data_IF_945895844262
#
_entry.id   IF_945895844262
#
_cell.length_a   1.000
_cell.length_b   1.000
_cell.length_c   1.000
_cell.angle_alpha   90.00
_cell.angle_beta   90.00
_cell.angle_gamma   90.00
#
_symmetry.space_group_name_H-M   'P 1'
#
loop_
_entity.id
_entity.type
_entity.pdbx_description
1 polymer ?
#
# COMPACT_ATOMS: atom_id res chain seq x y z
N UNK A 1 -27.25 -29.99 56.97
CA UNK A 1 -27.10 -30.68 56.15
C UNK A 1 -27.41 -29.93 54.54
N UNK A 2 -26.65 -29.20 53.90
CA UNK A 2 -27.44 -28.40 52.72
C UNK A 2 -26.52 -28.77 51.58
N UNK A 3 -27.34 -29.31 50.68
CA UNK A 3 -26.39 -29.86 49.11
C UNK A 3 -26.36 -28.41 48.35
N UNK A 4 -25.13 -28.28 47.99
CA UNK A 4 -24.82 -27.53 46.94
C UNK A 4 -24.90 -28.36 45.91
N UNK A 5 -25.67 -28.40 44.65
CA UNK A 5 -25.89 -29.02 43.39
C UNK A 5 -25.39 -27.84 42.32
N UNK A 6 -23.91 -27.89 41.74
CA UNK A 6 -23.06 -27.27 41.09
C UNK A 6 -23.77 -27.72 39.78
N UNK A 7 -24.09 -26.84 38.83
CA UNK A 7 -24.77 -27.23 37.68
C UNK A 7 -23.04 -26.86 37.00
N UNK A 8 -22.78 -28.42 36.19
CA UNK A 8 -21.49 -27.42 34.83
C UNK A 8 -22.31 -27.43 33.40
N UNK A 9 -22.48 -26.12 33.97
CA UNK A 9 -22.48 -25.16 32.23
C UNK A 9 -21.51 -25.87 30.79
N UNK A 10 -21.37 -26.49 30.36
CA UNK A 10 -20.91 -26.72 28.82
C UNK A 10 -20.25 -25.33 28.47
N UNK A 11 -19.50 -24.59 28.57
CA UNK A 11 -19.24 -23.34 27.22
C UNK A 11 -18.76 -23.93 26.24
N UNK A 12 -20.39 -23.95 25.14
CA UNK A 12 -19.96 -24.62 24.08
C UNK A 12 -19.16 -23.17 23.16
N UNK A 13 -17.67 -23.60 23.01
CA UNK A 13 -16.90 -22.39 22.03
C UNK A 13 -17.34 -22.73 20.64
N UNK A 14 -18.33 -22.07 20.11
CA UNK A 14 -18.34 -21.40 18.96
C UNK A 14 -17.34 -20.82 18.09
N UNK A 15 -15.86 -21.90 17.98
CA UNK A 15 -15.28 -20.92 17.10
C UNK A 15 -15.79 -20.74 15.49
N UNK A 16 -16.08 -19.98 15.46
CA UNK A 16 -16.51 -19.14 14.25
C UNK A 16 -14.90 -18.44 13.58
N UNK A 17 -14.74 -19.74 12.97
CA UNK A 17 -13.64 -20.07 12.15
C UNK A 17 -14.08 -19.03 10.80
N UNK A 18 -13.75 -17.85 10.81
CA UNK A 18 -13.95 -16.66 9.34
C UNK A 18 -12.19 -17.38 8.60
N UNK A 19 -12.47 -17.46 7.61
CA UNK A 19 -11.31 -17.68 6.76
C UNK A 19 -10.96 -16.44 6.46
N UNK A 20 -9.21 -16.10 6.76
CA UNK A 20 -8.57 -14.83 6.45
C UNK A 20 -8.33 -14.88 5.26
N UNK A 21 -8.46 -13.66 4.57
CA UNK A 21 -7.93 -13.38 3.01
C UNK A 21 -6.71 -14.03 2.78
N UNK A 22 -6.20 -14.54 1.69
CA UNK A 22 -5.39 -15.20 1.46
C UNK A 22 -4.29 -13.81 0.58
N UNK A 23 -3.23 -13.56 0.70
CA UNK A 23 -1.99 -12.99 -0.32
C UNK A 23 -1.77 -13.75 -0.23
N UNK A 24 -1.43 -13.05 -1.77
CA UNK A 24 -0.02 -13.82 -3.22
C UNK A 24 0.27 -12.70 -3.84
N UNK A 25 1.73 -13.42 -4.15
CA UNK A 25 2.85 -12.37 -5.17
C UNK A 25 2.06 -12.99 -6.79
N UNK A 26 1.86 -11.75 -7.46
CA UNK A 26 1.60 -11.98 -8.79
C UNK A 26 2.07 -10.87 -9.82
N UNK A 27 2.63 -11.56 -11.15
CA UNK A 27 3.35 -10.93 -11.98
C UNK A 27 2.23 -9.82 -12.61
N UNK A 28 2.48 -8.50 -12.50
CA UNK A 28 1.83 -7.64 -12.52
C UNK A 28 1.63 -7.17 -14.00
N UNK A 29 2.00 -8.22 -14.71
CA UNK A 29 1.56 -8.18 -16.71
C UNK A 29 1.09 -9.31 -16.94
N UNK A 30 0.17 -10.18 -15.37
CA UNK A 30 -0.78 -10.90 -15.37
C UNK A 30 -1.93 -10.45 -15.04
N UNK A 31 -2.20 -9.26 -14.16
CA UNK A 31 -3.25 -8.61 -14.15
C UNK A 31 -4.29 -7.81 -15.73
N UNK A 32 -5.30 -7.77 -15.46
CA UNK A 32 -5.79 -7.18 -16.70
C UNK A 32 -5.91 -5.73 -15.81
N UNK A 33 -5.65 -4.37 -16.90
CA UNK A 33 -6.28 -2.89 -16.07
C UNK A 33 -7.58 -2.85 -16.32
N UNK A 34 -8.29 -2.76 -15.27
CA UNK A 34 -10.43 -2.42 -15.21
C UNK A 34 -10.37 -1.27 -16.01
N UNK A 35 -11.70 -0.87 -16.44
CA UNK A 35 -12.38 0.05 -17.08
C UNK A 35 -12.65 1.32 -16.04
N UNK A 36 -12.00 2.25 -16.90
CA UNK A 36 -12.53 3.08 -15.82
C UNK A 36 -14.18 3.33 -15.71
N UNK A 37 -14.56 3.25 -14.12
CA UNK A 37 -15.10 3.27 -13.48
C UNK A 37 -15.95 4.62 -13.22
N UNK A 38 -15.32 5.76 -12.73
CA UNK A 38 -15.66 6.62 -12.41
C UNK A 38 -15.04 7.84 -13.40
N UNK A 39 -16.49 8.79 -14.29
CA UNK A 39 -16.40 9.44 -15.12
C UNK A 39 -15.58 10.77 -14.82
N UNK A 40 -16.14 11.15 -13.41
CA UNK A 40 -14.84 12.59 -13.05
C UNK A 40 -14.73 12.28 -11.22
N UNK A 41 -13.80 13.15 -11.35
CA UNK A 41 -13.15 13.05 -9.72
C UNK A 41 -13.32 14.26 -9.12
N UNK A 42 -13.97 14.23 -8.34
CA UNK A 42 -14.16 15.68 -6.85
C UNK A 42 -12.91 17.04 -7.20
N UNK A 43 -13.02 17.77 -7.12
CA UNK A 43 -12.23 19.17 -6.73
C UNK A 43 -11.40 18.56 -5.83
N UNK A 44 -11.26 18.35 -4.70
CA UNK A 44 -10.45 17.50 -3.66
C UNK A 44 -9.33 16.28 -4.31
N UNK A 45 -9.92 15.88 -4.64
CA UNK A 45 -9.25 14.33 -5.56
C UNK A 45 -8.35 14.62 -6.47
N UNK A 46 -8.64 15.60 -7.15
CA UNK A 46 -7.92 16.16 -8.13
C UNK A 46 -6.98 17.05 -7.50
N UNK A 47 -6.97 18.04 -6.59
CA UNK A 47 -6.12 18.49 -5.75
C UNK A 47 -5.05 17.45 -4.91
N UNK A 48 -5.56 16.52 -4.52
CA UNK A 48 -4.47 15.35 -3.33
C UNK A 48 -3.82 14.59 -5.03
N UNK A 49 -4.74 14.22 -5.73
CA UNK A 49 -3.74 13.27 -6.93
C UNK A 49 -2.74 14.60 -7.93
N UNK A 50 -2.88 15.52 -8.20
CA UNK A 50 -1.84 16.68 -8.32
C UNK A 50 -0.56 16.69 -7.51
N UNK A 51 -1.07 16.74 -6.31
CA UNK A 51 0.42 16.76 -5.18
C UNK A 51 1.09 15.06 -5.18
N UNK A 52 0.74 14.36 -5.45
CA UNK A 52 0.69 13.10 -5.15
C UNK A 52 1.93 13.01 -6.51
N UNK A 53 1.42 13.06 -7.72
CA UNK A 53 1.97 13.03 -9.10
C UNK A 53 2.94 14.13 -9.31
N UNK A 54 2.83 14.72 -8.82
CA UNK A 54 4.37 16.27 -8.12
C UNK A 54 5.54 15.59 -7.47
N UNK A 55 4.98 15.12 -6.47
CA UNK A 55 6.01 15.06 -5.54
C UNK A 55 6.85 13.31 -5.75
N UNK A 56 6.38 12.64 -6.90
CA UNK A 56 6.53 11.60 -7.45
C UNK A 56 7.60 11.69 -9.18
N UNK A 57 7.07 13.20 -9.45
CA UNK A 57 6.79 13.31 -10.91
C UNK A 57 8.93 13.05 -11.55
N UNK A 58 9.46 13.20 -10.55
CA UNK A 58 11.50 12.42 -10.84
C UNK A 58 11.58 11.32 -11.07
N UNK A 59 10.87 10.76 -10.34
CA UNK A 59 10.53 8.66 -10.34
C UNK A 59 9.76 7.99 -11.21
N UNK A 60 8.68 8.36 -11.26
CA UNK A 60 7.44 7.97 -11.92
C UNK A 60 7.45 9.36 -13.75
N UNK A 61 7.40 9.15 -14.66
CA UNK A 61 7.26 9.73 -15.84
C UNK A 61 5.54 9.34 -16.45
N UNK A 62 4.80 9.20 -15.49
CA UNK A 62 3.38 9.10 -16.00
C UNK A 62 2.87 10.33 -15.89
N UNK A 63 1.75 10.63 -17.17
CA UNK A 63 1.46 12.29 -17.21
C UNK A 63 0.30 12.20 -15.85
N UNK A 64 -0.15 13.51 -15.77
CA UNK A 64 -1.24 13.89 -14.52
C UNK A 64 -2.32 13.31 -15.48
N UNK A 65 -2.31 13.73 -16.36
CA UNK A 65 -3.86 13.17 -17.44
C UNK A 65 -3.94 11.35 -17.16
N UNK A 66 -2.71 11.18 -17.26
CA UNK A 66 -2.85 9.29 -16.78
C UNK A 66 -3.41 9.08 -15.93
N UNK A 67 -2.49 9.48 -14.86
CA UNK A 67 -2.53 9.66 -13.15
C UNK A 67 -4.13 10.04 -12.88
N UNK A 68 -4.52 10.69 -13.32
CA UNK A 68 -5.90 11.11 -13.18
C UNK A 68 -6.81 9.91 -14.21
N UNK A 69 -6.87 9.29 -14.75
CA UNK A 69 -7.52 8.10 -15.37
C UNK A 69 -7.36 7.27 -15.11
N UNK A 70 -5.49 6.44 -14.08
CA UNK A 70 -5.93 5.71 -13.17
C UNK A 70 -6.88 5.36 -12.03
N UNK A 71 -6.94 6.58 -11.20
CA UNK A 71 -7.49 6.75 -10.36
C UNK A 71 -8.92 6.99 -10.15
N UNK A 72 -9.42 6.86 -11.79
CA UNK A 72 -10.92 6.77 -12.54
C UNK A 72 -11.06 5.33 -12.60
N UNK A 73 -9.79 4.58 -12.41
CA UNK A 73 -10.63 2.83 -12.26
C UNK A 73 -10.60 2.37 -11.24
N UNK A 74 -9.75 3.09 -10.14
CA UNK A 74 -9.99 2.19 -8.74
C UNK A 74 -11.38 2.44 -8.03
N UNK A 75 -12.15 1.09 -7.65
CA UNK A 75 -13.40 1.16 -6.90
C UNK A 75 -13.55 2.13 -6.17
N UNK A 76 -12.41 2.02 -5.01
CA UNK A 76 -12.85 3.40 -4.54
C UNK A 76 -11.77 4.49 -4.55
N UNK A 77 -11.42 5.61 -5.09
CA UNK A 77 -10.27 6.30 -5.59
C UNK A 77 -10.29 7.30 -3.90
N UNK A 78 -10.98 7.45 -3.08
CA UNK A 78 -10.22 8.12 -1.62
C UNK A 78 -9.55 7.19 -0.86
N UNK A 79 -9.86 5.85 -1.20
CA UNK A 79 -9.21 5.17 0.35
C UNK A 79 -7.54 5.14 -0.71
N UNK A 80 -7.97 4.95 -2.37
CA UNK A 80 -6.12 4.56 -2.85
C UNK A 80 -5.44 6.21 -2.97
N UNK A 81 -6.39 7.20 -3.32
CA UNK A 81 -5.62 9.03 -2.53
C UNK A 81 -4.98 8.75 -1.06
N UNK A 82 -5.62 8.05 -0.47
CA UNK A 82 -4.75 7.87 1.20
C UNK A 82 -3.54 7.13 0.87
N UNK A 83 -3.85 6.34 0.60
CA UNK A 83 -2.54 5.23 0.31
C UNK A 83 -1.51 6.08 0.04
N UNK A 84 -1.67 6.75 -1.38
CA UNK A 84 -0.65 7.40 -2.40
C UNK A 84 -0.20 8.48 -1.39
N UNK A 85 -0.59 9.30 -0.76
CA UNK A 85 -0.68 10.46 0.10
C UNK A 85 0.37 9.66 0.90
N UNK A 86 0.39 9.04 1.63
CA UNK A 86 0.87 8.11 2.46
C UNK A 86 2.35 8.02 2.35
N UNK A 87 2.59 7.13 1.32
CA UNK A 87 3.73 6.87 0.24
C UNK A 87 4.29 8.13 -0.37
N UNK A 88 3.95 9.20 -0.22
CA UNK A 88 4.51 10.74 -0.83
C UNK A 88 4.47 11.43 0.57
N UNK A 89 4.06 11.27 1.73
CA UNK A 89 4.76 11.29 2.69
C UNK A 89 5.94 10.62 3.15
N UNK A 90 5.79 9.23 3.44
CA UNK A 90 6.91 8.88 3.83
C UNK A 90 8.37 8.74 2.72
N UNK A 91 8.34 9.33 1.42
CA UNK A 91 9.24 9.55 0.62
C UNK A 91 10.15 10.65 1.11
N UNK A 92 8.89 11.69 1.30
CA UNK A 92 9.16 13.31 0.77
C UNK A 92 10.12 13.25 2.70
N UNK A 93 9.98 12.76 3.55
CA UNK A 93 10.67 12.34 4.68
C UNK A 93 11.65 12.04 5.13
N UNK A 94 12.09 10.61 4.09
CA UNK A 94 12.86 9.89 3.78
C UNK A 94 14.07 11.38 2.94
N UNK A 95 13.68 11.54 2.30
CA UNK A 95 14.30 12.70 0.94
C UNK A 95 14.73 14.04 1.81
N UNK A 96 14.11 14.39 3.00
CA UNK A 96 14.65 15.63 3.92
C UNK A 96 15.92 16.37 4.17
N UNK A 97 16.60 16.95 3.55
CA UNK A 97 17.94 17.19 3.85
C UNK A 97 18.38 16.12 3.11
N UNK A 98 18.43 15.34 2.64
CA UNK A 98 19.50 14.11 1.64
C UNK A 98 19.09 14.57 0.22
N UNK A 99 20.36 14.47 -0.55
CA UNK A 99 20.95 14.35 -2.13
C UNK A 99 21.18 12.91 -2.39
N UNK A 100 20.28 12.66 -2.91
CA UNK A 100 20.27 11.51 -3.68
C UNK A 100 20.17 11.46 -5.35
N UNK A 101 20.93 10.62 -5.95
CA UNK A 101 20.53 10.37 -7.07
C UNK A 101 19.48 10.01 -7.64
N UNK A 102 18.94 10.14 -9.05
CA UNK A 102 17.99 9.76 -9.25
C UNK A 102 17.46 8.30 -9.29
N UNK A 103 18.61 7.41 -9.40
CA UNK A 103 18.72 5.89 -9.74
C UNK A 103 18.34 5.57 -7.92
N UNK A 104 19.04 6.13 -6.98
CA UNK A 104 18.60 5.57 -5.73
C UNK A 104 17.21 6.56 -5.12
N UNK A 105 16.78 7.55 -5.74
CA UNK A 105 15.24 8.01 -5.28
C UNK A 105 14.46 6.80 -6.27
N UNK A 106 14.54 6.35 -7.36
CA UNK A 106 13.79 5.34 -8.22
C UNK A 106 13.51 4.55 -7.32
N UNK A 107 15.08 3.95 -6.53
CA UNK A 107 14.89 2.69 -5.42
C UNK A 107 13.86 2.71 -4.35
N UNK A 108 14.20 4.64 -3.57
CA UNK A 108 13.19 4.80 -2.17
C UNK A 108 11.76 4.24 -2.92
N UNK A 109 11.46 5.28 -4.05
CA UNK A 109 9.95 5.32 -4.16
C UNK A 109 9.92 3.50 -4.33
N UNK A 110 10.70 2.20 -5.13
CA UNK A 110 9.70 1.36 -5.17
C UNK A 110 10.09 0.38 -3.70
N UNK A 111 10.61 0.77 -2.89
CA UNK A 111 10.71 0.31 -1.51
C UNK A 111 9.42 0.92 -1.02
N UNK A 112 8.64 1.88 -1.34
CA UNK A 112 8.37 2.45 -0.22
C UNK A 112 6.15 2.11 -0.78
N UNK A 113 6.48 2.18 -2.33
CA UNK A 113 5.42 1.33 -3.04
C UNK A 113 5.21 -0.24 -2.35
N UNK A 114 5.97 -1.26 -2.37
CA UNK A 114 6.61 -2.29 -1.99
C UNK A 114 5.93 -2.31 -0.32
N UNK A 115 6.45 -1.50 0.38
CA UNK A 115 6.37 -1.44 1.75
C UNK A 115 4.33 -0.87 1.93
N UNK A 116 3.70 -0.65 1.09
CA UNK A 116 2.20 -0.28 0.52
C UNK A 116 1.71 -1.58 1.01
N UNK A 117 2.11 -2.70 0.30
CA UNK A 117 1.48 -3.44 0.10
C UNK A 117 1.92 -4.73 0.92
N UNK A 118 3.13 -4.75 1.44
CA UNK A 118 3.30 -5.97 2.45
C UNK A 118 4.27 -5.10 3.27
N UNK A 119 5.03 -6.02 4.49
CA UNK A 119 5.75 -5.90 5.58
C UNK A 119 6.87 -5.32 5.19
N UNK A 120 7.89 -4.79 6.03
CA UNK A 120 9.23 -4.10 5.87
C UNK A 120 9.30 -5.85 5.37
N UNK A 121 9.56 -6.86 6.48
CA UNK A 121 10.04 -8.24 6.26
C UNK A 121 10.24 -8.49 4.81
N UNK A 122 8.86 -8.57 4.54
CA UNK A 122 8.63 -9.15 3.62
C UNK A 122 9.10 -8.73 2.54
N UNK A 123 9.12 -6.88 2.36
CA UNK A 123 10.15 -6.40 1.46
C UNK A 123 11.09 -6.43 1.17
N UNK A 124 12.25 -6.42 2.20
CA UNK A 124 13.55 -6.46 2.47
C UNK A 124 13.73 -8.50 1.61
N UNK A 125 13.04 -9.20 1.84
CA UNK A 125 13.35 -10.44 1.54
C UNK A 125 12.71 -10.52 -0.06
N UNK A 126 11.93 -9.84 -0.58
CA UNK A 126 11.32 -9.80 -1.75
C UNK A 126 12.06 -9.08 -3.35
N UNK A 127 12.38 -8.05 -2.41
CA UNK A 127 13.17 -6.85 -3.20
C UNK A 127 14.93 -7.16 -3.57
N UNK A 128 15.16 -7.13 -4.85
CA UNK A 128 16.43 -6.77 -5.14
C UNK A 128 17.03 -5.48 -5.18
N UNK A 129 17.39 -5.32 -4.11
CA UNK A 129 18.27 -4.20 -3.54
C UNK A 129 19.50 -3.71 -4.76
N UNK A 130 19.67 -2.62 -5.43
CA UNK A 130 20.35 -2.60 -7.00
C UNK A 130 21.93 -1.46 -6.12
N UNK A 131 20.87 -0.63 -5.47
CA UNK A 131 21.99 1.02 -5.34
C UNK A 131 21.77 1.09 -3.87
N UNK A 132 20.82 1.24 -3.13
CA UNK A 132 21.02 1.66 -1.33
C UNK A 132 21.44 0.45 -0.99
N UNK A 133 21.91 0.27 0.34
CA UNK A 133 22.37 -0.40 1.40
C UNK A 133 21.10 -1.16 2.44
N UNK A 134 21.32 -2.40 2.65
CA UNK A 134 20.13 -2.92 3.65
C UNK A 134 19.70 -2.05 4.32
N UNK A 135 20.26 -1.39 5.39
CA UNK A 135 20.49 -0.71 6.29
C UNK A 135 19.74 0.98 5.56
N UNK A 136 20.21 1.27 4.43
CA UNK A 136 19.54 2.56 3.89
C UNK A 136 17.72 1.97 4.03
N UNK A 137 17.66 0.79 3.22
CA UNK A 137 16.02 0.38 3.21
C UNK A 137 15.40 0.01 4.17
N UNK A 138 15.86 -0.46 4.77
CA UNK A 138 15.29 -0.50 6.26
C UNK A 138 14.77 0.90 7.10
N UNK A 139 15.85 1.89 7.08
CA UNK A 139 15.19 3.26 6.99
C UNK A 139 14.54 4.11 6.05
N UNK A 140 14.33 3.72 4.61
CA UNK A 140 13.04 3.98 4.06
C UNK A 140 11.91 3.57 4.27
N UNK A 141 12.06 2.12 4.74
CA UNK A 141 10.66 1.58 5.36
C UNK A 141 9.87 1.65 6.43
N UNK A 142 11.18 2.24 7.40
CA UNK A 142 10.42 2.96 8.52
C UNK A 142 9.43 4.18 8.52
N UNK A 143 10.01 5.37 7.01
CA UNK A 143 9.23 6.11 7.29
C UNK A 143 7.49 6.10 6.80
N UNK A 144 7.21 4.59 6.61
CA UNK A 144 5.75 4.43 5.66
C UNK A 144 5.20 3.83 7.39
N UNK A 145 4.31 4.11 7.94
CA UNK A 145 4.30 3.68 9.40
C UNK A 145 2.94 3.15 9.26
N UNK A 146 1.78 3.14 8.15
CA UNK A 146 0.73 2.52 7.95
C UNK A 146 0.63 1.13 7.94
N UNK A 147 -0.60 0.23 8.00
CA UNK A 147 -0.16 -1.24 7.95
C UNK A 147 -0.45 -1.72 6.41
N UNK A 148 0.03 -2.38 5.82
CA UNK A 148 0.19 -2.75 4.48
C UNK A 148 -1.86 -2.89 4.03
N UNK A 149 -1.87 -2.47 2.92
CA UNK A 149 -3.00 -2.97 2.08
C UNK A 149 -2.94 -3.69 0.83
N UNK A 150 -2.69 -4.86 0.68
CA UNK A 150 -2.78 -5.44 -0.51
C UNK A 150 -3.24 -5.16 -1.64
N UNK A 151 -3.05 -5.26 -2.52
CA UNK A 151 -4.20 -4.74 -3.59
C UNK A 151 -5.66 -6.16 -3.77
N UNK A 152 -6.70 -5.80 -3.94
CA UNK A 152 -8.00 -6.66 -3.68
C UNK A 152 -8.25 -6.65 -5.07
N UNK A 153 -7.77 -8.24 -5.53
CA UNK A 153 -8.53 -8.70 -6.36
C UNK A 153 -10.25 -9.49 -6.64
N UNK A 154 -10.98 -8.78 -7.76
CA UNK A 154 -12.43 -9.01 -7.74
C UNK A 154 -12.02 -10.14 -8.87
N UNK A 155 -12.29 -11.55 -7.81
CA UNK A 155 -12.80 -12.68 -8.58
C UNK A 155 -14.37 -12.29 -9.70
N UNK A 156 -14.21 -12.23 -11.04
CA UNK A 156 -15.20 -12.56 -12.01
C UNK A 156 -16.18 -13.57 -11.84
#
# INVERSE_FOLDING_TARGET
MRLFLVLLIPIVFFSSCKKQPETKIIDPNEISIHEIVHDTLTAKQIEDITKIHSTFAEVDTTSLENTLNDFKRDLNPDDEIQIWLQMANAYQSYMKGKNKTLEQKKEVYKLILSRSMMSSEEVIQNLDLKILSKKEAEEVLSFYTDNPMPIRVIEE
#
